data_IF_730959580758
#
_entry.id   IF_730959580758
#
_cell.length_a   1.000
_cell.length_b   1.000
_cell.length_c   1.000
_cell.angle_alpha   90.00
_cell.angle_beta   90.00
_cell.angle_gamma   90.00
#
_symmetry.space_group_name_H-M   'P 1'
#
loop_
_entity.id
_entity.type
_entity.pdbx_description
1 polymer ?
#
# COMPACT_ATOMS: atom_id res chain seq x y z
N UNK A 1 10.05 -2.66 1.78
CA UNK A 1 10.56 -2.37 0.32
C UNK A 1 11.08 -0.81 0.11
N UNK A 2 12.73 -0.79 -0.28
CA UNK A 2 13.26 0.00 -0.72
C UNK A 2 12.98 0.95 -1.96
N UNK A 3 12.34 1.77 -2.54
CA UNK A 3 12.73 2.09 -3.65
C UNK A 3 12.56 3.61 -3.96
N UNK A 4 12.31 4.50 -5.36
CA UNK A 4 13.15 5.68 -4.97
C UNK A 4 11.78 6.39 -5.58
N UNK A 5 11.63 7.66 -4.18
CA UNK A 5 10.41 8.43 -4.86
C UNK A 5 10.05 8.42 -5.93
N UNK A 6 8.33 8.51 -5.90
CA UNK A 6 8.04 8.53 -7.35
C UNK A 6 7.88 6.58 -7.82
N UNK A 7 8.55 6.11 -7.54
CA UNK A 7 7.89 4.27 -7.90
C UNK A 7 6.94 4.19 -7.88
N UNK A 8 5.96 3.66 -8.97
CA UNK A 8 4.42 3.54 -8.97
C UNK A 8 4.34 2.26 -8.14
N UNK A 9 3.10 2.50 -7.44
CA UNK A 9 2.65 1.45 -6.42
C UNK A 9 1.63 0.65 -7.02
N UNK A 10 1.46 -0.85 -6.80
CA UNK A 10 -0.09 -0.98 -8.02
C UNK A 10 -0.64 -2.06 -6.63
N UNK A 11 -1.85 -2.49 -6.38
CA UNK A 11 -2.84 -3.16 -6.37
C UNK A 11 -2.34 -4.38 -6.25
N UNK A 12 -2.06 -4.82 -5.25
CA UNK A 12 -1.52 -6.13 -5.05
C UNK A 12 -3.00 -7.58 -5.42
N UNK A 13 -4.03 -7.46 -5.11
CA UNK A 13 -4.69 -8.06 -5.21
C UNK A 13 -6.03 -7.08 -5.84
N UNK A 14 -7.09 -7.47 -6.76
CA UNK A 14 -8.72 -6.83 -6.91
C UNK A 14 -9.22 -6.07 -4.99
N UNK A 15 -9.80 -5.17 -5.38
CA UNK A 15 -10.99 -4.83 -4.37
C UNK A 15 -10.58 -3.33 -4.11
N UNK A 16 -11.08 -2.91 -2.72
CA UNK A 16 -11.04 -1.35 -2.82
C UNK A 16 -10.10 -0.98 -2.32
N UNK A 17 -10.16 0.70 -2.22
CA UNK A 17 -9.25 1.29 -1.89
C UNK A 17 -9.48 2.22 -1.29
N UNK A 18 -9.08 2.78 -0.16
CA UNK A 18 -9.55 4.29 1.01
C UNK A 18 -7.78 4.83 1.53
N UNK A 19 -8.08 5.57 0.98
CA UNK A 19 -6.66 6.82 1.25
C UNK A 19 -6.88 7.25 2.34
N UNK A 20 -5.82 7.34 3.33
CA UNK A 20 -5.72 7.98 4.47
C UNK A 20 -4.37 8.90 4.30
N UNK A 21 -4.41 10.11 5.38
CA UNK A 21 -3.60 11.15 5.69
C UNK A 21 -2.84 11.01 7.81
N UNK A 22 -2.02 10.25 7.98
CA UNK A 22 -1.72 9.96 9.49
C UNK A 22 -0.56 10.52 9.59
N UNK A 23 0.29 10.93 10.91
CA UNK A 23 1.04 11.44 11.40
C UNK A 23 2.60 10.73 11.12
N UNK A 24 2.03 8.70 10.89
CA UNK A 24 3.07 8.21 11.63
C UNK A 24 3.16 7.59 10.02
N UNK A 25 2.09 7.13 9.51
CA UNK A 25 2.22 6.40 7.90
C UNK A 25 2.17 7.84 6.74
N UNK A 26 1.92 8.90 7.20
CA UNK A 26 1.80 9.90 6.30
C UNK A 26 0.68 9.40 5.19
N UNK A 27 1.37 10.01 3.73
CA UNK A 27 0.05 9.59 2.68
C UNK A 27 0.00 7.71 2.42
N UNK A 28 -1.21 7.39 3.21
CA UNK A 28 -1.24 5.78 3.26
C UNK A 28 -2.87 5.24 2.83
N UNK A 29 -2.30 3.95 2.27
CA UNK A 29 -3.67 3.44 1.62
C UNK A 29 -4.13 2.05 2.41
N UNK A 30 -5.27 1.92 2.70
CA UNK A 30 -5.76 0.64 2.81
C UNK A 30 -6.61 0.04 1.59
N UNK A 31 -6.26 -1.42 1.54
CA UNK A 31 -6.82 -1.86 0.04
C UNK A 31 -7.33 -2.82 0.64
N UNK A 32 -8.62 -3.24 0.74
CA UNK A 32 -9.33 -4.31 1.37
C UNK A 32 -9.91 -5.29 0.07
N UNK A 33 -8.70 -6.58 0.21
CA UNK A 33 -9.16 -7.71 -1.27
C UNK A 33 -10.13 -7.97 -1.07
N UNK A 34 -10.32 -8.63 -2.26
CA UNK A 34 -11.63 -9.54 -2.43
C UNK A 34 -11.28 -10.86 -1.86
N UNK A 35 -10.09 -10.99 -1.47
CA UNK A 35 -9.59 -12.34 -1.09
C UNK A 35 -9.51 -12.45 0.52
N UNK A 36 -10.35 -11.31 1.46
CA UNK A 36 -10.72 -11.36 2.63
C UNK A 36 -9.86 -11.05 3.56
N UNK A 37 -8.60 -10.44 2.97
CA UNK A 37 -7.41 -9.97 3.02
C UNK A 37 -7.20 -8.39 3.36
N UNK A 38 -6.49 -7.53 4.37
CA UNK A 38 -6.33 -6.04 4.15
C UNK A 38 -4.57 -5.86 4.16
N UNK A 39 -4.60 -4.84 3.15
CA UNK A 39 -3.34 -4.59 2.91
C UNK A 39 -2.84 -2.80 3.10
N UNK A 40 -1.86 -3.07 3.58
CA UNK A 40 -1.40 -1.70 4.25
C UNK A 40 -0.07 -0.99 3.03
N UNK A 41 -0.22 0.47 2.37
CA UNK A 41 0.97 0.41 1.57
C UNK A 41 0.89 1.67 2.50
N UNK A 42 2.42 2.43 3.44
CA UNK A 42 2.24 3.85 3.75
C UNK A 42 3.49 4.63 3.08
N UNK A 43 3.70 6.03 3.83
CA UNK A 43 4.77 6.53 3.60
C UNK A 43 4.97 7.18 2.29
N UNK A 44 3.10 7.66 1.25
CA UNK A 44 3.53 7.35 -0.31
C UNK A 44 3.89 9.48 -0.64
N UNK A 45 4.66 9.39 -1.74
CA UNK A 45 4.59 10.67 -1.85
C UNK A 45 3.84 10.92 -2.54
N UNK A 46 2.58 10.46 -3.27
CA UNK A 46 1.16 10.69 -3.91
C UNK A 46 0.30 9.21 -4.01
N UNK A 47 -0.90 9.79 -3.92
CA UNK A 47 -2.21 8.86 -4.69
C UNK A 47 -2.33 8.75 -6.32
N UNK A 48 -2.49 8.01 -6.61
CA UNK A 48 -3.08 8.02 -8.13
C UNK A 48 -4.89 8.20 -8.25
N UNK A 49 -5.33 8.73 -8.33
CA UNK A 49 -6.98 8.70 -8.49
C UNK A 49 -7.35 9.02 -6.95
N UNK A 50 -8.68 8.26 -6.74
CA UNK A 50 -9.45 8.63 -5.16
C UNK A 50 -9.62 7.25 -4.86
N UNK A 51 -10.47 7.12 -3.82
CA UNK A 51 -10.62 5.78 -3.07
C UNK A 51 -11.36 5.38 -3.80
N UNK A 52 -11.49 4.03 -4.38
CA UNK A 52 -12.09 3.46 -5.46
C UNK A 52 -12.21 1.92 -5.38
N UNK A 53 -13.13 1.34 -6.13
CA UNK A 53 -12.45 -0.29 -7.05
C UNK A 53 -11.48 -0.11 -7.40
N UNK A 54 -10.21 -1.25 -7.44
CA UNK A 54 -9.12 -1.53 -7.95
C UNK A 54 -9.44 -2.80 -8.57
N UNK A 55 -8.19 -2.95 -9.71
CA UNK A 55 -8.29 -4.51 -10.01
C UNK A 55 -6.76 -4.41 -10.01
N UNK A 56 -6.59 -5.95 -9.64
CA UNK A 56 -4.91 -6.07 -9.31
C UNK A 56 -4.26 -5.84 -10.58
N UNK A 57 -2.58 -4.99 -10.00
CA UNK A 57 -2.04 -4.70 -10.99
C UNK A 57 -2.38 -3.34 -11.73
N UNK A 58 -3.43 -2.47 -10.70
CA UNK A 58 -3.77 -0.79 -10.89
C UNK A 58 -2.83 -0.39 -10.26
N UNK A 59 -2.10 0.65 -11.15
CA UNK A 59 -1.45 1.93 -10.03
C UNK A 59 -2.62 2.43 -8.85
N UNK A 60 -2.01 2.88 -7.75
CA UNK A 60 -3.05 3.06 -6.82
C UNK A 60 -1.95 4.28 -5.95
N UNK A 61 -0.74 4.51 -6.31
CA UNK A 61 0.07 5.75 -5.68
C UNK A 61 1.74 5.73 -5.71
N UNK A 62 2.02 6.41 -5.04
CA UNK A 62 3.62 6.26 -5.31
C UNK A 62 4.88 6.65 -4.22
N UNK A 63 5.64 5.12 -4.21
CA UNK A 63 6.49 5.49 -3.21
C UNK A 63 7.00 7.26 -2.67
N UNK A 64 7.27 7.32 -1.57
CA UNK A 64 7.80 8.32 -1.10
C UNK A 64 8.50 8.15 0.63
N UNK A 65 8.33 9.20 1.31
CA UNK A 65 8.79 9.40 2.47
C UNK A 65 8.04 10.10 3.49
N UNK A 66 6.70 10.25 2.88
CA UNK A 66 6.14 11.07 4.11
C UNK A 66 5.62 10.29 5.72
N UNK A 67 5.18 11.27 6.31
CA UNK A 67 5.28 10.75 7.95
C UNK A 67 6.47 10.28 8.45
N UNK A 68 6.94 9.61 9.11
CA UNK A 68 7.70 9.05 10.16
C UNK A 68 8.66 8.07 8.96
N UNK A 69 9.16 8.55 8.06
CA UNK A 69 9.64 8.01 7.48
C UNK A 69 11.37 8.65 6.73
N UNK A 70 12.22 8.33 6.94
CA UNK A 70 13.85 8.73 6.84
C UNK A 70 14.06 8.80 5.49
N UNK A 71 13.93 7.95 4.84
CA UNK A 71 14.26 7.23 3.84
C UNK A 71 12.91 7.17 2.54
N UNK A 72 13.09 7.27 1.54
CA UNK A 72 12.08 6.89 0.67
C UNK A 72 12.32 5.36 0.73
N UNK A 73 10.92 4.64 0.87
CA UNK A 73 10.16 3.67 1.49
C UNK A 73 9.06 3.35 1.09
N UNK A 74 8.83 1.74 0.99
CA UNK A 74 7.16 1.45 0.67
C UNK A 74 7.34 0.48 2.43
N UNK A 75 6.34 1.21 3.23
CA UNK A 75 5.94 0.36 4.18
C UNK A 75 4.54 -0.49 4.10
N UNK A 76 5.14 -1.68 3.50
CA UNK A 76 3.71 -2.46 2.99
C UNK A 76 3.87 -3.53 4.44
N UNK A 77 1.97 -3.43 4.50
CA UNK A 77 1.76 -5.08 5.24
C UNK A 77 1.01 -5.67 5.50
N UNK A 78 0.20 -6.81 4.99
CA UNK A 78 -0.20 -7.90 5.26
C UNK A 78 -1.35 -8.04 6.65
N UNK A 79 -2.86 -8.14 6.38
CA UNK A 79 -3.86 -8.67 7.59
C UNK A 79 -4.71 -9.30 7.34
N UNK A 80 -3.96 -10.51 7.09
CA UNK A 80 -5.54 -11.96 7.13
C UNK A 80 -6.56 -11.45 7.60
N UNK A 81 -7.58 -11.29 6.24
CA UNK A 81 -8.71 -11.63 7.56
C UNK A 81 -8.85 -9.76 8.28
N UNK A 82 -8.27 -9.03 7.51
CA UNK A 82 -7.85 -7.89 8.39
C UNK A 82 -7.84 -7.84 9.55
N UNK A 83 -6.77 -8.68 10.13
CA UNK A 83 -6.16 -8.89 11.32
C UNK A 83 -5.21 -8.32 11.61
N UNK A 84 -4.71 -9.44 12.35
CA UNK A 84 -3.06 -8.51 12.85
C UNK A 84 -1.60 -8.79 11.69
N UNK A 85 -1.13 -8.33 11.83
CA UNK A 85 -0.09 -7.98 10.20
C UNK A 85 0.60 -9.32 9.98
N UNK A 86 1.20 -9.90 9.08
CA UNK A 86 2.32 -10.86 9.06
C UNK A 86 3.22 -10.82 8.09
N UNK A 87 3.98 -11.35 7.84
CA UNK A 87 5.34 -11.44 6.76
C UNK A 87 4.63 -11.13 5.81
N UNK A 88 4.75 -10.35 5.11
CA UNK A 88 4.56 -9.97 3.53
C UNK A 88 4.65 -10.36 2.49
N UNK A 89 6.28 -10.88 2.36
CA UNK A 89 6.90 -11.27 1.81
C UNK A 89 5.97 -12.75 0.91
N UNK A 90 5.77 -13.72 1.43
CA UNK A 90 4.78 -14.91 0.93
C UNK A 90 3.40 -14.35 0.00
N UNK A 91 3.22 -13.17 0.10
CA UNK A 91 1.98 -12.65 -0.38
C UNK A 91 2.20 -11.88 -1.54
N UNK A 92 3.87 -11.09 -1.28
CA UNK A 92 4.25 -9.88 -2.52
C UNK A 92 5.32 -10.50 -3.37
N UNK A 93 5.66 -11.45 -3.19
CA UNK A 93 7.21 -11.85 -3.84
C UNK A 93 6.67 -12.05 -5.67
N UNK A 94 5.52 -12.31 -6.15
CA UNK A 94 5.27 -12.36 -7.57
C UNK A 94 5.10 -11.09 -7.91
N UNK A 95 4.42 -9.97 -7.58
CA UNK A 95 4.21 -9.05 -7.68
C UNK A 95 5.08 -7.68 -7.75
N UNK A 96 6.28 -7.81 -6.50
CA UNK A 96 7.14 -6.78 -6.27
C UNK A 96 8.28 -7.11 -6.76
#
# INVERSE_FOLDING_TARGET
MMASTGTPLVAVVSGSVNFKQTPLGGNSIWLTGNDGNRYFYAHLSAFEGSSRSVSQGEVIGYVGMTGNAPVPHLHFEVHPGGGVAVNPYPYVRAVC
#
